data_IF_192931110081
#
_entry.id   IF_192931110081
#
_cell.length_a   1.000
_cell.length_b   1.000
_cell.length_c   1.000
_cell.angle_alpha   90.00
_cell.angle_beta   90.00
_cell.angle_gamma   90.00
#
_symmetry.space_group_name_H-M   'P 1'
#
loop_
_entity.id
_entity.type
_entity.pdbx_description
1 polymer ?
#
# COMPACT_ATOMS: atom_id res chain seq x y z
N UNK A 1 22.19 -17.14 -17.25
CA UNK A 1 20.91 -16.10 -17.78
C UNK A 1 20.91 -15.41 -16.37
N UNK A 2 21.06 -13.63 -16.41
CA UNK A 2 20.85 -12.75 -15.60
C UNK A 2 19.51 -12.49 -15.25
N UNK A 3 18.91 -13.37 -14.27
CA UNK A 3 17.60 -12.48 -14.03
C UNK A 3 17.70 -10.89 -13.93
N UNK A 4 17.32 -10.29 -14.75
CA UNK A 4 17.37 -8.66 -14.48
C UNK A 4 16.42 -8.39 -13.04
N UNK A 5 16.34 -8.71 -11.99
CA UNK A 5 15.78 -8.45 -10.96
C UNK A 5 15.90 -6.94 -10.71
N UNK A 6 14.89 -6.25 -10.85
CA UNK A 6 14.91 -4.94 -10.79
C UNK A 6 14.77 -4.86 -9.48
N UNK A 7 15.65 -3.75 -9.27
CA UNK A 7 16.09 -3.63 -7.31
C UNK A 7 14.79 -2.88 -6.90
N UNK A 8 14.91 -3.05 -5.60
CA UNK A 8 13.50 -2.50 -4.61
C UNK A 8 13.73 -1.31 -4.81
N UNK A 9 12.63 -0.42 -4.89
CA UNK A 9 13.45 1.18 -4.80
C UNK A 9 12.46 1.88 -3.39
N UNK A 10 13.57 2.43 -2.68
CA UNK A 10 13.27 3.10 -1.49
C UNK A 10 13.33 4.27 -1.36
N UNK A 11 12.20 4.79 -0.82
CA UNK A 11 12.11 6.12 -0.40
C UNK A 11 12.37 6.67 1.57
N UNK A 12 13.47 7.40 2.12
CA UNK A 12 14.09 7.80 2.96
C UNK A 12 13.93 8.80 3.90
N UNK A 13 12.88 8.59 4.88
CA UNK A 13 12.82 10.34 4.93
C UNK A 13 12.82 10.00 7.19
N UNK A 14 14.15 10.93 7.39
CA UNK A 14 14.76 10.84 8.46
C UNK A 14 15.79 12.30 8.31
N UNK A 15 15.10 13.30 9.51
CA UNK A 15 15.98 14.54 9.65
C UNK A 15 17.50 14.43 9.90
N UNK A 16 17.54 13.75 10.38
CA UNK A 16 19.16 13.28 11.43
C UNK A 16 20.17 13.34 10.02
N UNK A 17 20.70 14.44 9.56
CA UNK A 17 20.97 13.95 8.41
C UNK A 17 22.69 12.76 8.40
N UNK A 18 23.33 12.51 9.99
CA UNK A 18 24.19 11.13 10.04
C UNK A 18 23.30 9.97 9.99
N UNK A 19 21.53 9.68 10.26
CA UNK A 19 21.27 8.78 10.53
C UNK A 19 20.75 8.59 8.91
N UNK A 20 20.26 9.59 8.34
CA UNK A 20 19.82 9.02 7.41
C UNK A 20 21.00 8.50 6.12
N UNK A 21 21.85 9.27 5.82
CA UNK A 21 23.04 8.89 5.27
C UNK A 21 23.50 7.18 5.49
N UNK A 22 23.76 6.99 6.71
CA UNK A 22 23.91 5.81 7.77
C UNK A 22 23.33 4.68 6.95
N UNK A 23 21.60 5.35 6.96
CA UNK A 23 20.24 3.96 6.79
C UNK A 23 20.67 4.08 4.83
N UNK A 24 21.34 4.84 4.26
CA UNK A 24 21.28 4.95 2.72
C UNK A 24 21.82 3.74 2.67
N UNK A 25 23.67 4.02 2.83
CA UNK A 25 24.52 3.37 3.33
C UNK A 25 24.15 1.68 3.13
N UNK A 26 23.46 1.11 4.27
CA UNK A 26 22.91 0.07 4.67
C UNK A 26 22.20 -0.28 3.92
N UNK A 27 21.03 0.24 3.03
CA UNK A 27 20.32 0.19 1.90
C UNK A 27 21.09 0.03 0.97
N UNK A 28 21.48 0.49 0.30
CA UNK A 28 22.70 0.47 -0.90
C UNK A 28 23.04 -0.93 -1.17
N UNK A 29 24.08 -1.03 0.23
CA UNK A 29 25.02 -2.24 0.22
C UNK A 29 24.23 -3.68 0.42
N UNK A 30 23.13 -3.27 0.68
CA UNK A 30 22.00 -4.60 0.71
C UNK A 30 21.38 -4.60 -0.27
N UNK A 31 21.22 -4.01 -1.69
CA UNK A 31 21.17 -3.94 -3.04
C UNK A 31 19.78 -3.14 -3.89
N UNK A 32 19.22 -2.39 -2.29
CA UNK A 32 17.96 -1.43 -2.37
C UNK A 32 18.56 -0.29 -3.31
N UNK A 33 17.46 0.40 -3.77
CA UNK A 33 17.84 1.31 -4.76
C UNK A 33 17.11 2.42 -3.97
N UNK A 34 17.67 3.22 -3.56
CA UNK A 34 17.47 4.87 -2.75
C UNK A 34 17.16 5.57 -3.50
N UNK A 35 15.91 5.86 -4.26
CA UNK A 35 15.65 6.84 -5.66
C UNK A 35 14.86 8.08 -4.32
N UNK A 36 14.89 8.89 -3.55
CA UNK A 36 14.57 9.70 -2.35
C UNK A 36 14.78 10.05 -1.33
N UNK A 37 15.49 10.85 -0.78
CA UNK A 37 15.71 11.39 0.27
C UNK A 37 15.08 12.39 0.88
N UNK A 38 14.49 12.33 2.10
CA UNK A 38 13.66 13.73 2.85
C UNK A 38 13.85 13.77 4.04
N UNK A 39 13.79 15.23 4.49
CA UNK A 39 14.51 15.43 5.65
C UNK A 39 13.19 15.70 6.82
N UNK A 40 12.35 15.71 6.16
CA UNK A 40 10.40 16.36 6.75
C UNK A 40 9.72 15.23 5.78
N UNK A 41 8.14 15.40 6.77
CA UNK A 41 7.06 14.33 5.99
C UNK A 41 6.73 15.42 5.01
N UNK A 42 6.57 16.59 4.73
CA UNK A 42 6.32 17.17 3.53
C UNK A 42 6.80 17.06 2.34
N UNK A 43 8.16 16.61 2.25
CA UNK A 43 9.19 16.01 1.72
C UNK A 43 9.25 15.02 1.22
N UNK A 44 8.48 14.21 2.18
CA UNK A 44 8.48 12.71 1.85
C UNK A 44 7.17 12.68 1.16
N UNK A 45 6.10 12.91 1.41
CA UNK A 45 4.75 12.91 0.52
C UNK A 45 5.26 13.26 -1.10
N UNK A 46 5.53 14.83 -1.08
CA UNK A 46 5.81 14.94 -2.82
C UNK A 46 6.95 13.86 -3.41
N UNK A 47 7.94 13.63 -2.70
CA UNK A 47 8.77 12.34 -2.87
C UNK A 47 8.34 11.28 -3.55
N UNK A 48 7.57 10.73 -2.70
CA UNK A 48 6.74 9.19 -2.85
C UNK A 48 5.66 9.45 -4.06
N UNK A 49 5.02 10.71 -4.27
CA UNK A 49 3.98 11.49 -5.38
C UNK A 49 5.04 10.95 -6.66
N UNK A 50 6.43 11.40 -6.58
CA UNK A 50 7.18 11.86 -7.96
C UNK A 50 7.73 10.64 -8.23
N UNK A 51 8.26 9.87 -7.12
CA UNK A 51 8.91 8.41 -7.04
C UNK A 51 8.57 7.37 -7.78
N UNK A 52 6.96 7.16 -7.19
CA UNK A 52 6.00 5.80 -6.74
C UNK A 52 7.50 4.80 -6.48
N UNK A 53 7.85 4.84 -4.89
CA UNK A 53 8.33 3.98 -4.15
C UNK A 53 8.00 2.20 -4.34
N UNK A 54 8.74 1.57 -4.00
CA UNK A 54 7.84 -0.15 -3.86
C UNK A 54 8.03 -0.26 -2.16
N UNK A 55 8.93 1.28 -1.80
CA UNK A 55 8.35 1.50 0.14
C UNK A 55 9.10 2.61 0.25
N UNK A 56 8.43 3.27 1.32
CA UNK A 56 8.94 4.05 2.24
C UNK A 56 9.35 3.61 3.42
N UNK A 57 10.35 4.25 4.14
CA UNK A 57 10.94 4.15 5.32
C UNK A 57 10.73 6.11 6.04
N UNK A 58 10.12 5.87 7.08
CA UNK A 58 9.94 6.81 7.88
C UNK A 58 10.42 7.35 9.01
N UNK A 59 11.29 8.04 9.50
CA UNK A 59 11.14 8.42 11.18
C UNK A 59 9.89 8.55 11.24
N UNK A 60 9.29 8.40 12.74
CA UNK A 60 8.19 8.78 13.51
C UNK A 60 8.39 10.35 14.10
N UNK A 61 9.63 10.84 14.34
CA UNK A 61 9.52 12.33 14.72
C UNK A 61 10.49 12.81 13.84
N UNK A 62 9.27 13.61 12.97
CA UNK A 62 10.46 14.96 11.85
C UNK A 62 10.09 15.92 12.46
N UNK A 63 10.30 17.20 11.67
CA UNK A 63 9.82 19.01 11.62
C UNK A 63 8.52 18.99 10.57
N UNK A 64 7.94 19.92 10.75
CA UNK A 64 6.97 20.30 10.27
C UNK A 64 5.80 19.56 10.01
N UNK A 65 6.27 18.28 9.20
CA UNK A 65 5.19 16.90 9.09
C UNK A 65 5.77 16.07 9.22
N UNK A 66 5.18 15.47 10.90
CA UNK A 66 5.46 14.21 10.98
C UNK A 66 5.50 13.34 10.21
N UNK A 67 6.28 11.93 11.18
CA UNK A 67 6.66 10.46 9.76
C UNK A 67 5.30 9.77 9.59
N UNK A 68 3.83 10.34 10.94
CA UNK A 68 3.02 9.33 10.93
C UNK A 68 1.85 9.95 10.04
N UNK A 69 1.82 11.09 10.53
CA UNK A 69 1.18 11.94 9.26
C UNK A 69 1.57 12.30 7.79
N UNK A 70 2.57 11.72 7.55
CA UNK A 70 3.25 11.87 6.47
C UNK A 70 2.64 10.46 5.92
N UNK A 71 3.36 9.38 6.69
CA UNK A 71 2.43 7.64 6.69
C UNK A 71 1.32 7.67 5.82
N UNK A 72 -0.08 8.57 6.57
CA UNK A 72 -1.55 8.37 6.36
C UNK A 72 -1.60 8.97 4.73
N UNK A 73 -1.08 9.67 4.63
CA UNK A 73 -0.76 10.23 2.86
C UNK A 73 -0.11 9.37 1.94
N UNK A 74 1.08 8.67 2.40
CA UNK A 74 1.84 7.91 1.59
C UNK A 74 1.26 6.16 1.20
N UNK A 75 0.69 5.75 2.15
CA UNK A 75 0.22 4.61 2.37
C UNK A 75 -0.86 3.74 1.16
N UNK A 76 -1.29 5.08 0.77
CA UNK A 76 -2.06 4.61 -0.77
C UNK A 76 -1.01 4.89 -1.92
N UNK A 77 -0.19 4.98 -1.78
CA UNK A 77 1.11 5.14 -2.79
C UNK A 77 1.87 3.75 -2.71
N UNK A 78 2.39 3.50 -2.11
CA UNK A 78 3.66 2.67 -1.32
C UNK A 78 3.51 2.24 -0.18
N UNK A 79 3.86 1.05 0.69
CA UNK A 79 4.16 0.30 2.34
C UNK A 79 4.37 1.22 2.88
N UNK A 80 4.74 1.46 4.15
CA UNK A 80 5.22 2.37 4.93
C UNK A 80 5.99 1.49 6.16
N UNK A 81 7.07 1.72 6.40
CA UNK A 81 7.74 0.87 7.29
C UNK A 81 8.36 2.19 8.19
N UNK A 82 8.38 2.14 9.47
CA UNK A 82 8.41 3.65 10.50
C UNK A 82 10.03 2.72 11.27
N UNK A 83 10.84 3.71 11.69
CA UNK A 83 11.58 4.03 12.33
C UNK A 83 10.90 4.89 13.43
N UNK A 84 11.33 4.09 14.73
CA UNK A 84 11.05 4.82 16.17
C UNK A 84 11.95 4.59 17.09
N UNK A 85 11.89 5.22 18.23
CA UNK A 85 12.67 5.24 19.21
C UNK A 85 11.88 4.40 20.42
N UNK A 86 12.29 3.62 21.06
CA UNK A 86 11.64 2.80 21.68
C UNK A 86 10.71 3.24 23.16
N UNK A 87 10.83 4.21 23.50
CA UNK A 87 10.18 4.72 24.85
C UNK A 87 9.08 5.66 23.51
N UNK A 88 8.23 4.65 22.83
CA UNK A 88 6.92 5.79 21.97
C UNK A 88 6.04 4.75 21.78
N UNK A 89 5.00 3.94 22.63
CA UNK A 89 3.99 2.62 22.55
C UNK A 89 3.10 3.23 22.01
N UNK A 90 2.83 4.46 22.23
CA UNK A 90 1.62 5.32 21.72
C UNK A 90 1.58 5.75 20.30
N UNK A 91 2.73 6.01 20.16
CA UNK A 91 2.92 6.60 18.85
C UNK A 91 2.94 4.93 17.77
N UNK A 92 3.51 4.00 18.44
CA UNK A 92 3.39 2.69 17.29
C UNK A 92 1.67 2.54 17.68
N UNK A 93 0.96 2.73 18.40
CA UNK A 93 -0.25 2.40 18.22
C UNK A 93 -1.05 3.19 17.17
N UNK A 94 -0.71 4.42 17.53
CA UNK A 94 -1.46 5.66 16.09
C UNK A 94 -0.54 5.59 14.80
N UNK A 95 0.47 4.49 14.63
CA UNK A 95 1.41 4.10 13.24
C UNK A 95 0.26 3.00 12.77
N UNK A 96 0.48 2.13 13.38
CA UNK A 96 -0.44 0.67 13.48
C UNK A 96 -2.12 1.52 12.85
N UNK A 97 -2.50 2.28 13.25
CA UNK A 97 -3.71 2.93 13.07
C UNK A 97 -4.26 3.44 11.53
N UNK A 98 -2.85 4.21 11.22
CA UNK A 98 -2.15 4.63 10.14
C UNK A 98 -1.88 3.73 9.12
N UNK A 99 -2.25 2.75 9.50
CA UNK A 99 -1.91 1.23 8.34
C UNK A 99 -0.37 1.09 8.19
N UNK A 100 0.49 1.82 8.85
CA UNK A 100 1.76 1.45 8.72
C UNK A 100 2.18 -0.30 8.85
N UNK A 101 3.07 -0.53 7.58
CA UNK A 101 3.38 -2.24 7.38
C UNK A 101 4.38 -2.96 8.71
N UNK A 102 5.33 -2.34 8.93
CA UNK A 102 5.75 -2.81 9.82
C UNK A 102 6.70 -1.54 10.57
N UNK A 103 7.24 -1.92 11.14
CA UNK A 103 8.25 -0.71 12.28
C UNK A 103 9.64 -1.90 12.61
N UNK A 104 10.67 -0.62 12.98
CA UNK A 104 12.53 -0.79 13.65
C UNK A 104 12.27 0.19 14.21
N UNK A 105 13.15 -0.21 15.74
CA UNK A 105 13.40 0.45 16.73
C UNK A 105 14.77 0.85 16.31
N UNK A 106 14.77 2.08 16.12
CA UNK A 106 16.15 2.80 16.95
C UNK A 106 17.03 2.09 17.99
N UNK A 107 18.51 1.93 18.40
CA UNK A 107 18.82 1.67 16.99
C UNK A 107 18.67 0.79 15.98
N UNK A 108 19.41 0.26 14.92
CA UNK A 108 18.63 -0.73 13.78
C UNK A 108 20.35 -1.04 13.45
N UNK A 109 20.08 -2.26 13.02
CA UNK A 109 21.03 -2.98 12.18
C UNK A 109 20.15 -3.23 10.65
N UNK A 110 21.20 -3.18 9.86
CA UNK A 110 21.32 -3.76 8.42
C UNK A 110 19.53 -5.47 8.50
N UNK A 111 20.49 -6.13 9.55
CA UNK A 111 19.79 -7.68 10.17
C UNK A 111 18.31 -6.95 10.92
N UNK A 112 18.26 -5.84 11.40
CA UNK A 112 16.75 -5.88 11.61
C UNK A 112 15.86 -5.11 10.20
N UNK A 113 16.39 -4.34 9.78
CA UNK A 113 15.83 -3.51 8.35
C UNK A 113 15.35 -4.30 7.27
N UNK A 114 16.11 -5.42 6.82
CA UNK A 114 15.91 -6.43 5.96
C UNK A 114 14.42 -7.24 6.25
N UNK A 115 14.50 -8.17 7.14
CA UNK A 115 13.17 -8.83 7.44
C UNK A 115 12.32 -7.58 7.58
N UNK A 116 12.35 -6.59 8.50
CA UNK A 116 10.95 -5.54 8.10
C UNK A 116 10.44 -4.98 7.04
N UNK A 117 11.52 -5.07 5.66
CA UNK A 117 11.02 -4.59 4.48
C UNK A 117 10.48 -5.70 4.22
N UNK A 118 10.90 -6.60 4.18
CA UNK A 118 10.22 -7.77 3.60
C UNK A 118 8.91 -8.14 4.07
N UNK A 119 8.47 -7.75 4.81
CA UNK A 119 7.43 -8.12 6.06
C UNK A 119 6.80 -6.89 5.52
N UNK A 120 6.71 -5.60 5.33
CA UNK A 120 5.83 -4.64 4.97
C UNK A 120 5.85 -4.48 3.47
N UNK A 121 6.49 -4.73 2.53
CA UNK A 121 6.03 -5.66 0.94
C UNK A 121 5.31 -6.14 0.84
N UNK A 122 5.61 -7.16 1.97
CA UNK A 122 4.83 -8.54 1.76
C UNK A 122 2.86 -8.59 2.04
N UNK A 123 3.10 -7.91 3.04
CA UNK A 123 1.67 -7.30 3.54
C UNK A 123 0.57 -6.48 3.17
N UNK A 124 1.70 -5.81 2.51
CA UNK A 124 1.16 -4.64 1.22
C UNK A 124 0.59 -5.40 0.32
N UNK A 125 1.22 -6.48 -0.64
CA UNK A 125 0.86 -6.78 -1.18
C UNK A 125 -0.36 -8.45 -1.35
N UNK A 126 -0.95 -8.30 -0.25
CA UNK A 126 -1.95 -8.82 0.32
C UNK A 126 -2.71 -8.05 1.08
N UNK A 127 -2.39 -7.36 1.21
CA UNK A 127 -3.77 -5.96 1.13
C UNK A 127 -4.60 -6.21 0.07
N UNK A 128 -3.33 -5.74 -1.04
CA UNK A 128 -4.07 -4.95 -2.20
C UNK A 128 -4.96 -6.47 -2.92
N UNK A 129 -3.93 -7.77 -3.00
CA UNK A 129 -4.65 -8.41 -3.83
C UNK A 129 -6.27 -8.79 -2.90
N UNK A 130 -6.44 -8.94 -1.50
CA UNK A 130 -7.58 -9.17 -1.06
C UNK A 130 -8.50 -7.89 -1.18
N UNK A 131 -8.23 -6.15 -1.55
CA UNK A 131 -9.17 -5.40 -2.15
C UNK A 131 -9.33 -5.62 -3.61
N UNK A 132 -8.63 -5.81 -4.41
CA UNK A 132 -9.53 -6.61 -5.55
C UNK A 132 -9.91 -7.70 -5.22
N UNK A 133 -10.01 -8.47 -4.81
CA UNK A 133 -11.22 -9.35 -4.59
C UNK A 133 -12.44 -9.19 -4.12
N UNK A 134 -12.13 -8.33 -2.83
CA UNK A 134 -13.74 -7.56 -2.62
C UNK A 134 -14.18 -6.98 -3.96
N UNK A 135 -13.74 -5.43 -4.46
CA UNK A 135 -14.44 -5.10 -5.33
C UNK A 135 -14.58 -6.15 -6.51
N UNK A 136 -14.11 -7.21 -7.08
CA UNK A 136 -14.26 -8.11 -7.76
C UNK A 136 -16.12 -8.82 -7.18
N UNK A 137 -16.29 -8.99 -6.02
CA UNK A 137 -16.96 -9.72 -5.99
C UNK A 137 -17.84 -9.04 -5.58
N UNK A 138 -18.13 -7.17 -5.27
CA UNK A 138 -18.71 -6.11 -5.16
C UNK A 138 -19.62 -5.87 -6.13
N UNK A 139 -18.85 -5.87 -7.92
CA UNK A 139 -19.15 -5.89 -9.15
C UNK A 139 -20.04 -7.12 -9.25
N UNK A 140 -19.67 -8.33 -9.25
CA UNK A 140 -20.77 -9.64 -9.91
C UNK A 140 -21.74 -9.20 -8.63
N UNK A 141 -21.83 -8.85 -7.35
CA UNK A 141 -23.19 -8.69 -6.39
C UNK A 141 -24.34 -7.18 -7.40
N UNK A 142 -23.18 -6.57 -7.44
CA UNK A 142 -24.35 -5.45 -8.51
C UNK A 142 -24.60 -5.97 -9.97
N UNK A 143 -23.98 -6.73 -10.73
CA UNK A 143 -24.05 -7.20 -12.13
C UNK A 143 -25.64 -8.19 -11.61
N UNK A 144 -25.20 -9.42 -10.93
CA UNK A 144 -26.40 -9.86 -10.39
C UNK A 144 -27.32 -9.47 -10.10
N UNK A 145 -28.01 -8.11 -9.25
CA UNK A 145 -29.35 -7.46 -8.44
C UNK A 145 -29.73 -6.87 -10.12
N UNK A 146 -28.59 -6.06 -10.93
CA UNK A 146 -29.22 -5.67 -12.42
C UNK A 146 -29.97 -6.50 -13.32
N UNK A 147 -29.48 -7.53 -13.21
CA UNK A 147 -29.65 -8.91 -14.07
C UNK A 147 -31.53 -9.45 -13.46
N UNK A 148 -31.15 -9.70 -11.83
CA UNK A 148 -31.99 -9.80 -11.00
C UNK A 148 -33.65 -9.34 -11.53
N UNK A 149 -33.44 -7.85 -11.38
CA UNK A 149 -34.21 -6.58 -12.34
C UNK A 149 -34.78 -6.56 -12.89
N UNK A 150 -33.99 -6.87 -13.87
CA UNK A 150 -34.60 -7.00 -15.45
C UNK A 150 -35.50 -8.23 -15.85
N UNK A 151 -34.33 -9.36 -15.26
CA UNK A 151 -35.58 -10.49 -15.66
C UNK A 151 -36.87 -10.38 -15.07
N UNK A 152 -37.09 -9.95 -13.35
CA UNK A 152 -38.59 -9.19 -13.06
C UNK A 152 -39.32 -8.78 -13.74
N UNK A 153 -39.02 -7.64 -14.87
CA UNK A 153 -39.29 -7.16 -15.63
C UNK A 153 -39.71 -7.54 -16.96
N UNK A 154 -39.23 -8.06 -17.11
CA UNK A 154 -39.19 -8.87 -18.20
C UNK A 154 -40.20 -10.20 -18.58
N UNK A 155 -40.36 -10.43 -16.93
CA UNK A 155 -41.14 -11.75 -16.56
C UNK A 155 -42.76 -10.83 -16.62
N UNK A 156 -42.89 -9.90 -16.28
CA UNK A 156 -43.72 -8.90 -16.00
C UNK A 156 -44.38 -8.83 -17.35
N UNK A 157 -44.11 -8.10 -17.94
CA UNK A 157 -44.19 -7.16 -19.02
C UNK A 157 -44.18 -8.17 -20.19
N UNK A 158 -43.41 -9.20 -20.35
CA UNK A 158 -43.81 -9.93 -21.48
C UNK A 158 -44.20 -11.42 -21.65
N UNK A 159 -44.62 -11.38 -20.54
CA UNK A 159 -45.22 -12.50 -19.86
C UNK A 159 -44.11 -13.69 -19.94
N UNK A 160 -43.09 -13.76 -19.79
CA UNK A 160 -41.91 -15.05 -20.09
C UNK A 160 -41.55 -16.00 -18.79
N UNK A 161 -41.29 -16.88 -18.91
CA UNK A 161 -40.31 -18.03 -17.84
C UNK A 161 -39.34 -17.33 -17.75
N UNK A 162 -38.72 -17.82 -16.29
CA UNK A 162 -37.51 -17.04 -15.97
C UNK A 162 -36.30 -17.58 -16.68
N UNK A 163 -36.19 -18.98 -17.14
CA UNK A 163 -35.39 -19.40 -18.00
C UNK A 163 -35.36 -18.40 -19.17
N UNK A 164 -36.54 -18.18 -19.84
CA UNK A 164 -36.64 -17.14 -21.38
C UNK A 164 -36.36 -16.13 -20.77
N UNK A 165 -36.30 -15.07 -20.16
CA UNK A 165 -35.89 -14.23 -19.75
C UNK A 165 -34.59 -13.98 -19.96
N UNK A 166 -33.78 -15.13 -19.27
CA UNK A 166 -32.47 -15.16 -18.99
C UNK A 166 -31.97 -15.12 -19.91
N UNK A 167 -32.65 -16.17 -21.12
CA UNK A 167 -31.81 -16.00 -22.40
C UNK A 167 -31.66 -15.10 -23.26
N UNK A 168 -33.13 -14.52 -23.27
CA UNK A 168 -33.38 -12.82 -23.65
C UNK A 168 -32.25 -11.99 -23.59
N UNK A 169 -32.20 -12.12 -21.83
CA UNK A 169 -30.93 -11.31 -21.41
C UNK A 169 -29.56 -11.17 -22.07
N UNK A 170 -29.10 -12.53 -22.51
CA UNK A 170 -27.87 -12.69 -22.97
C UNK A 170 -28.16 -12.38 -24.52
N UNK A 171 -28.94 -12.85 -25.34
CA UNK A 171 -28.58 -12.54 -26.91
C UNK A 171 -28.95 -11.21 -27.25
N UNK A 172 -29.49 -10.47 -26.03
CA UNK A 172 -29.76 -9.01 -26.30
C UNK A 172 -28.22 -8.00 -25.55
N UNK A 173 -27.48 -8.44 -25.19
CA UNK A 173 -26.45 -8.25 -24.56
C UNK A 173 -24.93 -8.23 -25.17
N UNK A 174 -24.98 -9.08 -26.08
CA UNK A 174 -24.03 -9.33 -26.78
C UNK A 174 -24.28 -8.65 -27.80
#
# INVERSE_FOLDING_TARGET
MSTNSQKIKILVAEDETIIRLDLVEMLTDAGYEVVAQAENGAIAIEMAKKYQPDLAILDVKMPEVDGITAAEQIISISPVLMLTAFSQRELVERARDAGVMAYVVKPFSIGDLVPAIEIAISRHRQMKTLETEVADLYERLETRKIIDRAKGILMKAMNLSEPESFNWIQKTAM
#
